data_IF_774390470290
#
_entry.id   IF_774390470290
#
_cell.length_a   1.000
_cell.length_b   1.000
_cell.length_c   1.000
_cell.angle_alpha   90.00
_cell.angle_beta   90.00
_cell.angle_gamma   90.00
#
_symmetry.space_group_name_H-M   'P 1'
#
loop_
_entity.id
_entity.type
_entity.pdbx_description
1 polymer ?
#
# COMPACT_ATOMS: atom_id res chain seq x y z
N UNK A 1 -8.44 3.00 -14.76
CA UNK A 1 -8.62 2.76 -13.80
C UNK A 1 -9.48 3.81 -12.84
N UNK A 2 -10.82 4.06 -12.52
CA UNK A 2 -11.78 4.49 -11.65
C UNK A 2 -10.85 4.87 -10.31
N UNK A 3 -10.94 6.36 -10.36
CA UNK A 3 -10.71 7.03 -8.92
C UNK A 3 -11.24 7.74 -8.23
N UNK A 4 -11.88 7.96 -6.97
CA UNK A 4 -12.52 8.62 -5.62
C UNK A 4 -12.09 10.29 -5.54
N UNK A 5 -12.59 11.00 -5.95
CA UNK A 5 -12.58 12.74 -5.56
C UNK A 5 -13.09 12.53 -4.62
N UNK A 6 -12.24 13.17 -3.64
CA UNK A 6 -12.36 13.72 -1.94
C UNK A 6 -13.01 15.28 -2.07
N UNK A 7 -13.96 15.85 -1.49
CA UNK A 7 -14.33 17.36 -1.36
C UNK A 7 -14.43 17.79 -0.04
N UNK A 8 -14.28 18.65 0.58
CA UNK A 8 -14.52 18.77 1.86
C UNK A 8 -15.72 20.20 1.37
N UNK A 9 -16.93 19.63 2.49
CA UNK A 9 -17.83 20.55 2.21
C UNK A 9 -18.23 22.03 2.90
N UNK A 10 -17.23 22.20 3.70
CA UNK A 10 -17.46 23.55 4.19
C UNK A 10 -16.08 24.10 3.99
N UNK A 11 -14.78 24.23 3.96
CA UNK A 11 -13.80 24.86 2.94
C UNK A 11 -13.28 24.57 0.96
N UNK A 12 -14.04 23.65 1.04
CA UNK A 12 -13.95 23.33 -0.89
C UNK A 12 -12.46 22.69 -0.71
N UNK A 13 -11.84 22.33 -0.14
CA UNK A 13 -10.54 21.51 -0.32
C UNK A 13 -10.78 20.60 -1.42
N UNK A 14 -10.06 20.49 -1.87
CA UNK A 14 -9.79 18.99 -2.99
C UNK A 14 -8.62 17.89 -3.13
N UNK A 15 -9.28 16.97 -2.83
CA UNK A 15 -8.41 15.80 -3.36
C UNK A 15 -8.86 14.33 -4.01
N UNK A 16 -8.01 13.56 -3.55
CA UNK A 16 -8.01 11.92 -4.53
C UNK A 16 -7.55 10.99 -3.83
N UNK A 17 -8.46 9.81 -3.78
CA UNK A 17 -7.89 8.51 -3.40
C UNK A 17 -6.80 7.69 -4.20
N UNK A 18 -6.27 8.60 -5.18
CA UNK A 18 -5.68 7.97 -6.68
C UNK A 18 -4.54 8.29 -5.62
N UNK A 19 -3.87 8.92 -5.20
CA UNK A 19 -2.91 9.08 -4.26
C UNK A 19 -1.99 7.99 -3.77
N UNK A 20 -3.11 6.58 -3.46
CA UNK A 20 -2.45 5.65 -3.14
C UNK A 20 -2.09 4.56 -4.17
N UNK A 21 -2.14 5.31 -5.38
CA UNK A 21 -2.26 3.95 -6.88
C UNK A 21 -0.62 4.06 -7.03
N UNK A 22 -0.06 2.68 -7.90
CA UNK A 22 1.42 3.25 -8.29
C UNK A 22 2.26 1.38 -7.30
N UNK A 23 3.07 1.87 -7.73
CA UNK A 23 4.55 0.86 -7.03
C UNK A 23 5.16 1.37 -5.90
N UNK A 24 4.87 0.90 -4.72
CA UNK A 24 5.86 1.77 -3.68
C UNK A 24 6.44 0.35 -3.00
N UNK A 25 8.05 0.82 -2.85
CA UNK A 25 9.42 -0.37 -2.64
C UNK A 25 9.82 -0.02 -0.97
N UNK A 26 10.02 -0.37 -0.29
CA UNK A 26 11.07 -0.47 0.45
C UNK A 26 12.64 -0.78 -0.16
N UNK A 27 13.81 0.16 -0.25
CA UNK A 27 15.40 -0.68 -0.38
C UNK A 27 15.44 -1.01 0.95
N UNK A 28 16.42 -2.01 0.96
CA UNK A 28 17.40 -2.62 1.91
C UNK A 28 18.37 -3.78 1.61
N UNK A 29 19.55 -2.76 1.50
CA UNK A 29 20.73 -3.30 0.53
C UNK A 29 20.04 -3.16 -0.82
N UNK A 30 20.66 -4.63 -1.42
CA UNK A 30 20.16 -5.30 -2.62
C UNK A 30 18.92 -5.71 -2.80
N UNK A 31 17.69 -5.89 -1.64
CA UNK A 31 16.74 -5.78 -2.03
C UNK A 31 15.71 -5.06 -1.70
N UNK A 32 14.36 -5.37 -2.84
CA UNK A 32 13.29 -4.35 -2.96
C UNK A 32 11.66 -5.21 -2.01
N UNK A 33 11.65 -4.24 -1.19
CA UNK A 33 10.05 -4.74 -0.26
C UNK A 33 9.05 -4.07 -0.52
N UNK A 34 8.07 -4.36 -0.97
CA UNK A 34 6.59 -4.23 -1.59
C UNK A 34 6.10 -3.64 -0.21
N UNK A 35 6.09 -1.87 -0.59
CA UNK A 35 5.02 -1.30 0.80
C UNK A 35 3.71 -1.36 0.34
N UNK A 36 2.91 -1.98 1.49
CA UNK A 36 1.60 -1.76 1.66
C UNK A 36 0.82 -0.54 2.33
N UNK A 37 -0.07 0.10 1.68
CA UNK A 37 -0.48 1.48 1.61
C UNK A 37 -1.71 1.43 1.99
N UNK A 38 -2.36 2.87 3.06
CA UNK A 38 -3.61 3.09 2.77
C UNK A 38 -4.10 4.64 2.35
N UNK A 39 -4.98 4.77 2.23
CA UNK A 39 -5.25 6.42 2.51
C UNK A 39 -5.24 7.03 3.91
N UNK A 40 -4.49 8.48 4.02
CA UNK A 40 -4.30 8.85 5.26
C UNK A 40 -4.29 10.51 4.72
N UNK A 41 -4.18 11.24 6.08
CA UNK A 41 -4.43 12.23 5.93
C UNK A 41 -2.97 12.98 6.55
N UNK A 42 -1.94 13.98 6.33
CA UNK A 42 -1.47 13.65 7.02
C UNK A 42 -1.16 15.11 6.96
N UNK A 43 -0.94 15.45 8.24
CA UNK A 43 -0.78 17.27 9.06
C UNK A 43 0.17 18.12 8.78
N UNK A 44 1.48 17.63 8.34
CA UNK A 44 2.61 18.06 7.87
C UNK A 44 2.27 18.52 6.37
N UNK A 45 2.01 17.71 5.37
CA UNK A 45 1.79 17.48 3.99
C UNK A 45 0.33 18.56 4.11
N UNK A 46 -0.68 19.12 4.93
CA UNK A 46 -1.91 19.19 4.51
C UNK A 46 -3.06 18.80 3.84
N UNK A 47 -2.31 17.28 3.16
CA UNK A 47 -3.64 16.59 2.33
C UNK A 47 -3.39 15.37 2.55
N UNK A 48 -4.55 14.66 1.45
CA UNK A 48 -4.50 13.29 1.67
C UNK A 48 -3.24 12.39 1.03
N UNK A 49 -2.92 11.80 1.67
CA UNK A 49 -1.29 11.37 1.07
C UNK A 49 -1.73 9.47 0.95
N UNK A 50 -0.42 8.87 0.55
CA UNK A 50 -0.34 7.15 0.45
C UNK A 50 0.60 7.39 2.04
N UNK A 51 -0.10 6.54 3.06
CA UNK A 51 0.14 6.38 4.24
C UNK A 51 0.43 4.73 4.47
N UNK A 52 1.87 4.41 5.15
CA UNK A 52 1.80 3.25 5.35
C UNK A 52 1.23 2.27 6.15
N UNK A 53 0.61 0.81 5.54
CA UNK A 53 -0.51 -0.16 5.86
C UNK A 53 0.11 -1.11 6.76
N UNK A 54 -0.17 -1.14 8.04
CA UNK A 54 0.17 -2.38 8.82
C UNK A 54 -0.21 -3.02 9.66
N UNK A 55 -2.12 -2.64 8.98
CA UNK A 55 -3.20 -3.85 9.05
C UNK A 55 -2.81 -5.37 8.52
N UNK A 56 -2.43 -5.10 7.82
CA UNK A 56 -1.74 -6.17 6.40
C UNK A 56 -0.71 -7.62 7.27
N UNK A 57 -0.46 -7.56 8.40
CA UNK A 57 0.62 -8.20 9.17
C UNK A 57 0.14 -9.57 8.86
N UNK A 58 -1.45 -10.16 9.16
CA UNK A 58 -1.80 -11.36 9.23
C UNK A 58 -1.61 -12.14 8.35
N UNK A 59 -2.11 -10.98 6.62
CA UNK A 59 -1.96 -11.23 5.56
C UNK A 59 -0.88 -12.02 5.34
N UNK A 60 0.29 -11.19 5.72
CA UNK A 60 2.33 -11.30 5.55
C UNK A 60 2.31 -12.96 5.96
N UNK A 61 1.80 -12.59 7.05
CA UNK A 61 2.26 -14.02 7.75
C UNK A 61 1.33 -15.27 7.38
N UNK A 62 0.51 -15.20 6.79
CA UNK A 62 -0.06 -16.00 5.71
C UNK A 62 0.37 -17.02 4.25
N UNK A 63 1.04 -15.36 4.15
CA UNK A 63 1.76 -15.22 2.60
C UNK A 63 3.25 -16.30 3.04
N UNK A 64 4.04 -15.69 3.91
CA UNK A 64 5.33 -16.45 4.73
C UNK A 64 4.92 -17.89 4.61
N UNK A 65 3.60 -18.07 5.24
CA UNK A 65 3.48 -19.62 5.44
C UNK A 65 3.34 -20.50 4.33
N UNK A 66 2.47 -20.10 3.14
CA UNK A 66 2.26 -20.51 2.37
C UNK A 66 3.39 -20.62 1.02
N UNK A 67 4.67 -19.48 1.07
CA UNK A 67 5.50 -19.64 0.94
C UNK A 67 6.60 -20.47 1.58
N UNK A 68 6.54 -20.99 2.72
CA UNK A 68 6.96 -22.21 2.97
C UNK A 68 7.06 -23.31 2.86
N UNK A 69 5.32 -23.81 2.85
CA UNK A 69 4.96 -25.02 2.46
C UNK A 69 5.86 -25.41 1.93
N UNK A 70 5.96 -25.47 0.02
CA UNK A 70 6.75 -26.01 -0.62
C UNK A 70 8.37 -26.78 -0.38
N UNK A 71 9.19 -25.69 0.61
CA UNK A 71 10.37 -25.96 1.32
C UNK A 71 10.27 -27.24 1.73
N UNK A 72 9.46 -26.98 3.35
CA UNK A 72 9.22 -27.55 4.14
C UNK A 72 9.14 -29.33 3.67
N UNK A 73 7.61 -29.54 2.38
CA UNK A 73 7.62 -30.92 1.89
C UNK A 73 8.73 -31.75 0.98
N UNK A 74 9.78 -30.48 0.62
CA UNK A 74 10.76 -31.21 -0.28
C UNK A 74 11.78 -31.80 0.93
N UNK A 75 11.41 -31.18 1.53
CA UNK A 75 12.82 -31.76 3.04
C UNK A 75 12.41 -33.22 3.50
N UNK A 76 10.82 -33.28 3.17
CA UNK A 76 10.29 -34.78 3.58
C UNK A 76 10.15 -35.93 2.62
N UNK A 77 10.56 -35.21 1.16
CA UNK A 77 10.27 -36.22 0.02
C UNK A 77 11.28 -36.11 -0.81
N UNK A 78 12.60 -36.56 -0.19
CA UNK A 78 13.84 -37.23 -0.91
C UNK A 78 13.56 -38.04 -1.72
N UNK A 79 12.36 -38.75 -2.10
CA UNK A 79 12.34 -40.16 -3.06
C UNK A 79 11.57 -39.71 -4.02
N UNK A 80 11.22 -38.67 -5.21
CA UNK A 80 10.22 -38.31 -5.98
C UNK A 80 10.89 -37.38 -6.92
N UNK A 81 11.95 -38.10 -7.81
CA UNK A 81 12.78 -36.73 -8.07
C UNK A 81 12.09 -36.25 -9.67
N UNK A 82 10.96 -36.50 -9.94
CA UNK A 82 10.45 -36.30 -11.25
C UNK A 82 9.57 -35.73 -12.06
N UNK A 83 8.55 -34.81 -10.53
CA UNK A 83 7.58 -33.93 -11.36
C UNK A 83 7.74 -32.42 -11.68
N UNK A 84 8.20 -31.59 -11.09
CA UNK A 84 8.68 -30.36 -11.24
C UNK A 84 10.50 -29.49 -11.30
N UNK A 85 10.77 -29.72 -12.59
CA UNK A 85 11.90 -29.24 -12.56
C UNK A 85 11.56 -27.35 -12.42
N UNK A 86 11.42 -27.02 -11.37
CA UNK A 86 12.69 -25.84 -11.06
C UNK A 86 12.69 -25.42 -11.37
N UNK A 87 13.42 -24.35 -11.81
CA UNK A 87 15.14 -23.94 -12.25
C UNK A 87 15.82 -23.62 -10.95
N UNK A 88 17.11 -23.68 -10.86
CA UNK A 88 18.18 -22.86 -9.92
C UNK A 88 17.48 -21.40 -9.96
N UNK A 89 16.86 -21.01 -10.75
CA UNK A 89 16.59 -19.64 -10.75
C UNK A 89 15.23 -19.27 -9.64
N UNK A 90 14.14 -20.32 -10.40
CA UNK A 90 12.82 -20.14 -9.64
C UNK A 90 13.40 -20.13 -8.10
N UNK A 91 14.20 -20.98 -7.60
CA UNK A 91 14.38 -21.46 -6.32
C UNK A 91 14.97 -19.87 -5.49
N UNK A 92 15.77 -19.79 -5.96
CA UNK A 92 16.44 -18.02 -5.63
C UNK A 92 15.66 -16.82 -5.64
N UNK A 93 14.64 -16.85 -6.40
CA UNK A 93 13.62 -15.99 -6.58
C UNK A 93 12.57 -16.82 -5.42
N UNK A 94 12.52 -17.47 -5.26
CA UNK A 94 11.14 -17.97 -4.08
C UNK A 94 12.17 -17.58 -2.54
N UNK A 95 13.38 -17.60 -2.32
CA UNK A 95 13.96 -17.51 -0.91
C UNK A 95 14.48 -16.02 -0.96
N UNK A 96 14.31 -15.28 -1.96
CA UNK A 96 14.36 -14.05 -2.24
C UNK A 96 13.26 -13.30 -1.59
N UNK A 97 11.93 -13.64 -2.16
CA UNK A 97 10.86 -13.30 -1.93
C UNK A 97 10.42 -13.67 -0.41
N UNK A 98 10.66 -14.65 0.07
CA UNK A 98 10.94 -15.06 1.59
C UNK A 98 11.50 -14.02 2.26
N UNK A 99 12.79 -13.57 1.86
CA UNK A 99 13.56 -12.81 2.61
C UNK A 99 12.91 -11.61 2.49
N UNK A 100 12.22 -10.66 1.68
CA UNK A 100 11.69 -9.69 1.53
C UNK A 100 10.39 -9.68 2.65
N UNK A 101 9.37 -10.59 2.11
CA UNK A 101 8.47 -10.97 3.45
C UNK A 101 8.54 -10.54 4.53
N UNK A 102 9.86 -11.75 5.36
CA UNK A 102 10.43 -11.70 6.50
C UNK A 102 11.00 -10.27 7.27
N UNK A 103 11.46 -9.65 6.33
CA UNK A 103 12.38 -7.84 6.34
C UNK A 103 11.22 -7.41 6.73
N UNK A 104 10.02 -7.45 6.12
CA UNK A 104 8.76 -6.30 5.85
C UNK A 104 8.00 -6.50 6.96
N UNK A 105 8.04 -7.95 7.62
CA UNK A 105 7.19 -7.85 9.15
C UNK A 105 8.02 -7.78 9.90
N UNK A 106 9.41 -7.66 10.04
CA UNK A 106 10.07 -6.86 10.80
C UNK A 106 10.00 -5.58 10.93
N UNK A 107 9.99 -5.08 9.94
CA UNK A 107 9.92 -3.62 10.01
C UNK A 107 8.62 -3.12 10.30
N UNK A 108 6.86 -3.95 10.27
CA UNK A 108 5.97 -3.91 10.56
C UNK A 108 6.15 -3.66 12.37
N UNK A 109 6.65 -4.68 12.80
CA UNK A 109 7.25 -5.15 14.22
C UNK A 109 7.56 -3.56 14.94
N UNK A 110 8.94 -3.15 14.75
CA UNK A 110 9.25 -1.98 15.09
C UNK A 110 8.50 -0.87 14.95
N UNK A 111 7.58 -0.55 13.88
CA UNK A 111 7.18 0.77 13.25
C UNK A 111 5.39 0.90 13.41
N UNK A 112 4.50 -0.56 14.17
CA UNK A 112 2.97 -0.64 14.68
C UNK A 112 3.25 1.07 15.21
N UNK A 113 1.95 1.38 14.78
CA UNK A 113 1.48 3.05 15.56
C UNK A 113 2.36 4.03 15.16
N UNK A 114 3.83 3.98 14.37
CA UNK A 114 4.26 5.34 14.00
C UNK A 114 4.48 5.33 12.37
N UNK A 115 3.30 4.72 11.90
CA UNK A 115 2.70 4.59 10.22
C UNK A 115 3.49 6.36 9.74
N UNK A 116 4.05 6.37 8.60
CA UNK A 116 5.00 7.18 7.96
C UNK A 116 3.58 8.08 6.77
N UNK A 117 4.46 8.98 6.62
CA UNK A 117 3.54 9.95 4.94
C UNK A 117 4.66 9.30 4.19
N UNK A 118 4.08 8.31 3.39
CA UNK A 118 5.00 7.61 1.89
C UNK A 118 5.15 8.75 1.16
N UNK A 119 4.62 10.36 1.42
CA UNK A 119 5.32 11.64 0.25
C UNK A 119 6.24 12.46 0.95
N UNK A 120 6.23 12.12 2.39
CA UNK A 120 7.21 13.58 3.19
C UNK A 120 7.76 12.69 4.49
N UNK A 121 7.59 11.53 4.66
CA UNK A 121 7.91 10.72 5.95
C UNK A 121 7.66 11.58 7.58
N UNK A 122 7.21 12.31 7.80
CA UNK A 122 6.34 12.28 8.64
C UNK A 122 5.35 11.32 9.57
N UNK A 123 5.45 10.97 10.42
CA UNK A 123 4.35 10.19 11.29
C UNK A 123 3.25 10.91 11.74
N UNK A 124 2.89 12.32 11.59
CA UNK A 124 1.69 12.69 12.08
C UNK A 124 0.99 12.42 10.79
N UNK A 125 0.18 11.56 10.90
CA UNK A 125 -0.32 10.65 9.63
C UNK A 125 -2.25 10.49 10.89
N UNK A 126 -2.87 10.26 9.77
CA UNK A 126 -3.88 9.61 10.17
C UNK A 126 -4.88 9.00 9.42
N UNK A 127 -4.87 7.45 9.44
CA UNK A 127 -5.49 6.82 8.54
C UNK A 127 -6.76 7.18 7.73
N UNK A 128 -7.45 7.38 6.95
CA UNK A 128 -8.99 7.52 6.20
C UNK A 128 -9.51 6.31 6.62
N UNK A 129 -10.38 6.48 7.16
CA UNK A 129 -11.57 5.85 7.83
C UNK A 129 -13.04 5.86 7.28
N UNK A 130 -12.67 6.97 6.30
CA UNK A 130 -14.36 7.37 5.90
C UNK A 130 -14.92 5.99 5.13
N UNK A 131 -15.92 5.41 5.00
CA UNK A 131 -16.27 4.52 3.95
C UNK A 131 -17.04 5.32 2.49
N UNK A 132 -16.70 4.62 1.38
CA UNK A 132 -17.38 5.15 0.08
C UNK A 132 -17.29 4.31 -0.98
N UNK A 133 -17.71 2.97 -0.29
CA UNK A 133 -17.84 1.79 -0.68
C UNK A 133 -19.25 1.44 -1.45
N UNK A 134 -19.94 2.20 -1.17
CA UNK A 134 -21.49 2.45 -1.87
C UNK A 134 -21.34 3.31 -3.12
N UNK A 135 -20.28 3.69 -3.79
CA UNK A 135 -20.14 4.46 -4.63
C UNK A 135 -19.72 3.25 -6.13
N UNK A 136 -20.58 2.99 -6.84
CA UNK A 136 -20.67 2.34 -8.15
C UNK A 136 -20.11 3.05 -9.29
N UNK A 137 -18.51 2.48 -9.65
CA UNK A 137 -17.85 3.30 -10.87
C UNK A 137 -18.35 3.39 -12.04
N UNK A 138 -19.44 2.76 -12.19
CA UNK A 138 -20.37 2.74 -13.52
C UNK A 138 -21.91 3.09 -13.60
N UNK A 139 -21.95 3.92 -12.77
CA UNK A 139 -23.12 4.68 -12.39
C UNK A 139 -23.16 5.84 -12.86
N UNK A 140 -24.34 6.69 -14.12
CA UNK A 140 -24.21 7.61 -14.73
C UNK A 140 -24.25 8.91 -13.72
N UNK A 141 -25.31 8.86 -12.85
CA UNK A 141 -25.72 9.61 -11.69
C UNK A 141 -25.26 9.94 -10.52
N UNK A 142 -24.17 9.34 -10.28
CA UNK A 142 -24.00 9.28 -8.68
C UNK A 142 -23.61 11.11 -8.11
N UNK A 143 -24.24 11.08 -6.93
CA UNK A 143 -23.73 12.43 -6.30
C UNK A 143 -22.75 11.94 -5.75
N UNK A 144 -22.52 13.02 -4.98
CA UNK A 144 -21.26 12.86 -3.93
C UNK A 144 -22.28 12.13 -2.69
N UNK A 145 -21.42 11.45 -2.23
CA UNK A 145 -21.85 10.65 -0.52
C UNK A 145 -20.86 11.39 1.00
N UNK A 146 -21.73 11.16 1.80
CA UNK A 146 -20.77 11.31 3.04
C UNK A 146 -20.26 10.39 3.25
N UNK A 147 -18.40 10.53 3.69
CA UNK A 147 -17.91 9.32 4.00
C UNK A 147 -17.89 9.38 5.52
N UNK A 148 -18.07 10.25 6.21
CA UNK A 148 -18.10 9.70 7.72
C UNK A 148 -16.57 10.35 8.29
N UNK A 149 -15.61 10.78 7.43
CA UNK A 149 -14.20 11.37 7.52
C UNK A 149 -14.24 12.87 7.96
N UNK A 150 -14.01 13.57 8.75
CA UNK A 150 -14.15 15.32 9.04
C UNK A 150 -12.21 15.78 8.41
N UNK A 151 -12.68 16.94 8.07
CA UNK A 151 -11.38 17.13 7.92
C UNK A 151 -10.49 18.11 8.99
N UNK A 152 -9.72 17.54 9.37
CA UNK A 152 -9.01 17.99 10.84
C UNK A 152 -8.58 20.02 10.98
N UNK A 153 -8.35 20.47 9.50
CA UNK A 153 -8.29 21.64 9.34
C UNK A 153 -9.28 22.76 9.95
N UNK A 154 -10.31 22.05 8.86
CA UNK A 154 -11.61 23.22 9.03
C UNK A 154 -12.95 22.48 9.81
N UNK A 155 -12.97 20.62 10.28
CA UNK A 155 -14.33 20.34 10.92
C UNK A 155 -15.19 19.90 9.87
N UNK A 156 -15.28 20.56 8.50
CA UNK A 156 -15.95 19.78 7.55
C UNK A 156 -15.71 18.50 7.49
N UNK A 157 -16.86 17.66 7.07
CA UNK A 157 -17.19 16.73 6.17
C UNK A 157 -16.62 16.34 4.71
N UNK A 158 -15.76 15.42 4.36
CA UNK A 158 -15.60 15.07 3.39
C UNK A 158 -16.55 13.76 2.15
N UNK A 159 -16.84 14.65 1.38
CA UNK A 159 -18.25 14.25 0.28
C UNK A 159 -17.09 13.22 -0.39
N UNK A 160 -17.37 11.97 -0.69
CA UNK A 160 -16.68 11.26 -2.34
C UNK A 160 -17.66 11.04 -2.81
N UNK A 161 -17.04 11.59 -4.74
CA UNK A 161 -17.30 11.02 -5.60
C UNK A 161 -16.69 10.32 -7.09
N UNK A 162 -17.30 9.54 -7.66
CA UNK A 162 -16.36 9.00 -8.90
C UNK A 162 -15.79 10.13 -9.67
N UNK A 163 -14.24 10.01 -9.88
CA UNK A 163 -13.98 11.08 -10.74
C UNK A 163 -14.41 10.07 -12.18
N UNK A 164 -14.91 11.18 -12.99
CA UNK A 164 -15.13 10.64 -14.88
C UNK A 164 -14.08 10.12 -15.34
N UNK A 165 -13.11 10.25 -15.45
CA UNK A 165 -11.47 10.25 -16.08
C UNK A 165 -11.35 8.90 -15.75
N UNK A 166 -11.19 8.77 -16.60
CA UNK A 166 -10.39 7.00 -16.13
C UNK A 166 -9.11 6.92 -17.04
N UNK A 167 -8.35 6.71 -15.90
CA UNK A 167 -6.65 6.46 -16.50
C UNK A 167 -6.48 5.26 -17.27
N UNK A 168 -5.56 5.42 -17.95
CA UNK A 168 -4.40 4.16 -18.44
C UNK A 168 -2.85 4.27 -18.11
N UNK A 169 -2.88 4.25 -16.70
CA UNK A 169 -1.50 4.76 -16.04
C UNK A 169 -0.16 3.51 -15.85
N UNK A 170 0.79 3.59 -16.72
CA UNK A 170 2.04 2.47 -15.88
C UNK A 170 3.20 3.49 -14.90
N UNK A 171 2.40 2.69 -13.98
CA UNK A 171 3.29 3.51 -13.07
C UNK A 171 4.88 2.92 -12.86
N UNK A 172 5.57 3.70 -12.52
CA UNK A 172 7.20 3.60 -12.33
C UNK A 172 7.02 3.13 -10.41
N UNK A 173 7.91 2.34 -10.59
CA UNK A 173 8.42 2.57 -8.75
C UNK A 173 8.94 3.12 -8.29
N UNK A 174 8.01 3.82 -6.97
CA UNK A 174 8.47 4.52 -6.15
C UNK A 174 9.46 4.48 -5.09
N UNK A 175 10.80 4.37 -4.91
CA UNK A 175 11.79 3.46 -3.72
C UNK A 175 11.62 4.44 -2.60
N UNK A 176 12.02 4.04 -1.70
CA UNK A 176 11.78 4.38 0.22
C UNK A 176 12.98 3.97 0.81
N UNK A 177 13.90 4.37 1.54
CA UNK A 177 14.38 3.89 2.60
C UNK A 177 13.64 2.83 3.43
N UNK A 178 14.04 2.17 4.39
CA UNK A 178 13.51 1.45 5.44
C UNK A 178 12.76 2.72 6.44
N UNK A 179 13.60 3.45 6.85
CA UNK A 179 13.50 4.46 7.39
C UNK A 179 11.74 5.46 7.16
N UNK A 180 11.14 4.92 5.45
CA UNK A 180 10.66 5.56 4.90
C UNK A 180 10.22 7.01 4.14
N UNK A 181 11.63 7.25 4.10
CA UNK A 181 12.39 8.68 3.23
C UNK A 181 12.16 8.28 1.68
N UNK A 182 11.80 9.09 1.07
CA UNK A 182 11.71 8.66 -0.38
C UNK A 182 12.67 8.62 -0.80
N UNK A 183 13.21 7.57 -1.68
CA UNK A 183 14.86 7.96 -2.69
C UNK A 183 14.75 8.64 -3.70
N UNK A 184 15.36 9.13 -4.17
CA UNK A 184 15.48 9.77 -5.51
C UNK A 184 15.20 8.81 -6.63
N UNK A 185 15.05 8.65 -7.85
CA UNK A 185 14.91 7.59 -9.16
C UNK A 185 16.87 7.75 -8.94
N UNK A 186 17.12 6.37 -9.08
CA UNK A 186 18.52 5.52 -9.54
C UNK A 186 18.57 5.95 -10.43
N UNK A 187 19.52 6.67 -10.67
CA UNK A 187 20.17 7.53 -11.85
C UNK A 187 20.63 6.76 -12.67
#
# INVERSE_FOLDING_TARGET
MPSTNLVCDKCGFQGSAAVVWGDFRYVDGDREIPVSRTLGWCADCSNFVPMEDFAVKDELLSEIDETLKPLTVRAKRWASFSLFRRTRQDRLDEVERLAALIAYLALIGERKGSERCLQCGSVNVEQFNGNYSDLDPYSSNQTAIHTGFFHPGCGGEFLASINPIRFHLRFEPKFYSADGYRLGRPT
#
